data_IF_872809910973
#
_entry.id   IF_872809910973
#
_cell.length_a   1.000
_cell.length_b   1.000
_cell.length_c   1.000
_cell.angle_alpha   90.00
_cell.angle_beta   90.00
_cell.angle_gamma   90.00
#
_symmetry.space_group_name_H-M   'P 1'
#
loop_
_entity.id
_entity.type
_entity.pdbx_description
1 polymer ?
#
# COMPACT_ATOMS: atom_id res chain seq x y z
N UNK A 1 -18.05 -14.90 16.10
CA UNK A 1 -17.07 -15.53 15.24
C UNK A 1 -16.47 -14.27 14.71
N UNK A 2 -17.17 -12.80 14.13
CA UNK A 2 -16.93 -11.91 13.61
C UNK A 2 -15.90 -11.16 14.89
N UNK A 3 -16.94 -10.53 15.69
CA UNK A 3 -16.31 -10.46 16.93
C UNK A 3 -15.40 -10.75 17.44
N UNK A 4 -15.36 -12.10 17.36
CA UNK A 4 -14.25 -13.15 17.89
C UNK A 4 -12.87 -12.91 17.37
N UNK A 5 -13.41 -13.01 15.83
CA UNK A 5 -11.75 -12.21 14.82
C UNK A 5 -11.57 -10.88 15.03
N UNK A 6 -11.96 -9.91 15.07
CA UNK A 6 -11.95 -8.54 15.34
C UNK A 6 -11.12 -8.11 16.85
N UNK A 7 -11.67 -8.69 17.65
CA UNK A 7 -10.68 -9.12 19.11
C UNK A 7 -9.02 -9.84 18.98
N UNK A 8 -9.32 -10.84 18.44
CA UNK A 8 -7.93 -11.29 18.13
C UNK A 8 -6.82 -10.32 17.81
N UNK A 9 -7.58 -10.16 16.23
CA UNK A 9 -6.65 -8.66 15.58
C UNK A 9 -6.38 -7.76 16.49
N UNK A 10 -7.51 -6.97 16.91
CA UNK A 10 -6.93 -5.99 17.69
C UNK A 10 -6.02 -5.98 19.05
N UNK A 11 -5.92 -7.34 19.52
CA UNK A 11 -5.06 -7.75 20.63
C UNK A 11 -3.44 -8.15 19.86
N UNK A 12 -3.63 -8.73 18.87
CA UNK A 12 -2.55 -9.33 18.23
C UNK A 12 -1.57 -8.22 17.26
N UNK A 13 -2.31 -6.96 16.48
CA UNK A 13 -2.02 -6.48 15.77
C UNK A 13 -2.15 -5.08 15.86
N UNK A 14 -1.02 -4.28 16.22
CA UNK A 14 -0.90 -2.91 17.14
C UNK A 14 -1.75 -1.84 16.47
N UNK A 15 -1.57 -2.10 15.00
CA UNK A 15 -2.15 -0.93 14.01
C UNK A 15 -3.31 -0.87 13.77
N UNK A 16 -3.83 -1.88 14.58
CA UNK A 16 -5.51 -2.34 14.33
C UNK A 16 -6.18 -2.65 15.75
N UNK A 17 -5.51 -2.08 16.84
CA UNK A 17 -5.35 -1.94 18.35
C UNK A 17 -6.59 -0.81 18.61
N UNK A 18 -6.59 0.19 17.67
CA UNK A 18 -7.09 1.10 17.90
C UNK A 18 -8.82 1.08 18.38
N UNK A 19 -9.49 2.29 18.47
CA UNK A 19 -10.86 1.50 18.63
C UNK A 19 -11.87 1.63 17.99
N UNK A 20 -12.31 0.09 17.55
CA UNK A 20 -13.46 0.27 16.86
C UNK A 20 -14.61 1.10 16.53
N UNK A 21 -14.50 2.25 17.00
CA UNK A 21 -15.40 3.54 17.05
C UNK A 21 -14.66 4.12 15.75
N UNK A 22 -15.90 4.39 15.10
CA UNK A 22 -15.46 5.53 13.83
C UNK A 22 -15.42 4.66 12.51
N UNK A 23 -14.85 5.60 11.41
CA UNK A 23 -14.79 5.04 10.18
C UNK A 23 -13.85 3.31 9.85
N UNK A 24 -12.35 3.95 10.78
CA UNK A 24 -11.82 2.49 11.06
C UNK A 24 -12.19 1.47 11.25
N UNK A 25 -13.26 0.98 12.10
CA UNK A 25 -13.02 -0.08 13.25
C UNK A 25 -14.82 -0.33 11.85
N UNK A 26 -15.37 0.19 11.84
CA UNK A 26 -16.39 0.12 10.62
C UNK A 26 -16.02 -0.29 9.11
N UNK A 27 -14.74 0.10 8.77
CA UNK A 27 -13.87 -0.67 7.77
C UNK A 27 -13.52 -1.78 7.98
N UNK A 28 -12.65 -2.13 9.28
CA UNK A 28 -12.19 -3.35 9.48
C UNK A 28 -13.42 -4.54 9.83
N UNK A 29 -14.52 -4.01 10.57
CA UNK A 29 -15.80 -4.83 10.57
C UNK A 29 -16.46 -5.17 8.91
N UNK A 30 -16.43 -4.49 8.62
CA UNK A 30 -16.67 -4.77 6.89
C UNK A 30 -15.84 -5.74 5.90
N UNK A 31 -14.73 -5.46 6.34
CA UNK A 31 -13.89 -6.30 5.56
C UNK A 31 -13.53 -7.60 6.30
N UNK A 32 -13.47 -7.94 7.60
CA UNK A 32 -14.23 -9.44 8.23
C UNK A 32 -15.33 -9.35 7.60
N UNK A 33 -16.26 -9.31 7.41
CA UNK A 33 -17.29 -9.53 6.83
C UNK A 33 -17.60 -10.20 5.33
N UNK A 34 -16.61 -9.10 4.68
CA UNK A 34 -16.90 -9.69 3.49
C UNK A 34 -15.35 -10.86 2.76
N UNK A 35 -14.66 -10.94 3.84
CA UNK A 35 -13.67 -12.10 4.00
C UNK A 35 -14.98 -13.38 4.63
N UNK A 36 -15.47 -13.07 5.39
CA UNK A 36 -16.17 -14.62 5.55
C UNK A 36 -17.17 -14.97 4.58
N UNK A 37 -18.24 -14.04 4.07
CA UNK A 37 -18.44 -14.43 2.15
C UNK A 37 -17.99 -15.04 1.29
N UNK A 38 -16.97 -13.92 1.31
CA UNK A 38 -16.36 -14.42 0.07
C UNK A 38 -15.39 -16.27 0.31
N UNK A 39 -15.03 -16.30 1.75
CA UNK A 39 -14.59 -17.65 2.00
C UNK A 39 -15.69 -18.72 1.59
N UNK A 40 -17.34 -18.54 2.05
CA UNK A 40 -18.31 -19.10 1.99
C UNK A 40 -18.31 -19.42 0.76
N UNK A 41 -18.49 -18.46 -0.18
CA UNK A 41 -18.49 -18.38 -1.94
C UNK A 41 -17.73 -19.46 -2.13
N UNK A 42 -16.27 -18.94 -2.08
CA UNK A 42 -15.16 -20.11 -2.60
C UNK A 42 -15.44 -21.57 -2.18
N UNK A 43 -16.38 -22.14 -0.91
CA UNK A 43 -16.76 -23.49 -0.92
C UNK A 43 -17.53 -24.07 -1.55
N UNK A 44 -18.69 -22.94 -1.89
CA UNK A 44 -19.35 -23.42 -2.83
C UNK A 44 -19.67 -23.33 -4.09
N UNK A 45 -18.09 -22.75 -4.80
CA UNK A 45 -18.25 -22.57 -6.14
C UNK A 45 -16.35 -22.78 -6.22
N UNK A 46 -15.47 -23.66 -6.06
CA UNK A 46 -14.28 -23.77 -5.84
C UNK A 46 -13.44 -23.38 -7.43
N UNK A 47 -14.33 -24.13 -8.42
CA UNK A 47 -14.04 -23.43 -10.02
C UNK A 47 -14.31 -22.34 -10.28
N UNK A 48 -14.99 -21.69 -9.78
CA UNK A 48 -16.12 -20.25 -9.84
C UNK A 48 -14.72 -19.31 -10.10
N UNK A 49 -14.61 -18.84 -11.62
CA UNK A 49 -13.33 -17.81 -12.15
C UNK A 49 -14.16 -16.45 -11.11
N UNK A 50 -12.69 -16.45 -9.45
CA UNK A 50 -13.28 -15.53 -8.03
C UNK A 50 -13.19 -13.79 -8.46
N UNK A 51 -13.62 -13.43 -9.91
CA UNK A 51 -13.42 -11.99 -10.38
C UNK A 51 -14.03 -11.03 -9.70
N UNK A 52 -14.69 -10.98 -9.06
CA UNK A 52 -15.47 -10.10 -7.78
C UNK A 52 -14.69 -10.05 -6.21
N UNK A 53 -14.09 -10.89 -6.32
CA UNK A 53 -13.24 -11.09 -4.79
C UNK A 53 -12.13 -10.09 -4.73
N UNK A 54 -11.43 -10.02 -6.03
CA UNK A 54 -9.90 -9.75 -6.30
C UNK A 54 -9.92 -8.14 -6.12
N UNK A 55 -10.88 -7.23 -6.34
CA UNK A 55 -10.77 -5.75 -6.37
C UNK A 55 -11.13 -5.20 -5.31
N UNK A 56 -11.85 -6.16 -4.32
CA UNK A 56 -11.90 -5.62 -3.08
C UNK A 56 -10.41 -5.77 -2.22
N UNK A 57 -9.66 -7.00 -1.95
CA UNK A 57 -8.25 -6.63 -1.77
C UNK A 57 -7.37 -5.69 -2.51
N UNK A 58 -7.43 -5.76 -3.30
CA UNK A 58 -6.48 -4.82 -4.36
C UNK A 58 -6.48 -3.29 -3.67
N UNK A 59 -8.28 -2.93 -3.49
CA UNK A 59 -8.48 -1.55 -3.29
C UNK A 59 -8.32 -1.72 -0.90
N UNK A 60 -8.36 -2.86 -0.75
CA UNK A 60 -7.67 -3.11 0.44
C UNK A 60 -5.92 -2.66 0.62
N UNK A 61 -5.28 -3.06 -0.25
CA UNK A 61 -3.68 -3.13 0.08
C UNK A 61 -3.94 -1.49 -0.61
N UNK A 62 -4.08 -0.99 -1.36
CA UNK A 62 -4.19 0.37 -1.95
C UNK A 62 -4.94 1.30 -0.71
N UNK A 63 -5.82 1.16 0.10
CA UNK A 63 -6.24 1.73 1.21
C UNK A 63 -5.09 1.37 2.49
N UNK A 64 -4.35 0.23 2.68
CA UNK A 64 -3.29 0.52 3.66
C UNK A 64 -2.03 1.85 3.38
N UNK A 65 -1.43 1.99 2.46
CA UNK A 65 -0.42 3.04 1.82
C UNK A 65 -1.18 4.56 2.22
N UNK A 66 -2.28 4.52 1.46
CA UNK A 66 -3.24 5.88 1.99
C UNK A 66 -3.61 6.22 3.57
N UNK A 67 -3.46 5.21 4.14
CA UNK A 67 -3.70 5.28 5.61
C UNK A 67 -2.09 5.37 6.47
N UNK A 68 -0.91 5.54 5.50
CA UNK A 68 0.16 5.31 5.77
C UNK A 68 0.44 4.17 6.89
N UNK A 69 -0.29 3.03 6.61
CA UNK A 69 0.01 1.95 6.97
C UNK A 69 1.08 0.80 6.58
N UNK A 70 1.62 -0.09 7.06
CA UNK A 70 2.29 -1.30 6.16
C UNK A 70 1.19 -2.65 5.78
N UNK A 71 2.08 -3.15 4.86
CA UNK A 71 1.53 -4.10 4.17
C UNK A 71 1.81 -5.34 5.03
N UNK A 72 2.64 -5.08 6.02
CA UNK A 72 2.61 -5.86 7.32
C UNK A 72 1.45 -6.04 7.88
N UNK A 73 1.39 -4.96 8.58
CA UNK A 73 0.57 -4.97 9.71
C UNK A 73 -0.86 -5.70 9.14
N UNK A 74 -1.33 -5.63 7.91
CA UNK A 74 -2.54 -6.11 7.00
C UNK A 74 -2.44 -7.48 6.82
N UNK A 75 -1.26 -8.03 6.76
CA UNK A 75 -1.09 -9.43 6.56
C UNK A 75 -0.89 -10.42 7.67
N UNK A 76 -0.27 -9.56 8.77
CA UNK A 76 -0.92 -10.13 10.03
C UNK A 76 -2.34 -10.24 10.51
N UNK A 77 -2.79 -9.14 9.98
CA UNK A 77 -4.41 -9.12 10.56
C UNK A 77 -4.73 -10.12 9.79
N UNK A 78 -5.16 -10.66 8.48
CA UNK A 78 -5.20 -11.62 7.86
C UNK A 78 -4.78 -13.05 9.02
N UNK A 79 -3.53 -13.51 8.98
CA UNK A 79 -2.83 -14.85 9.48
C UNK A 79 -3.98 -14.60 10.97
N UNK A 80 -4.19 -13.59 11.74
CA UNK A 80 -4.71 -13.57 13.01
C UNK A 80 -6.29 -14.39 12.77
N UNK A 81 -6.65 -13.38 11.80
CA UNK A 81 -8.18 -13.60 11.26
C UNK A 81 -8.46 -15.08 11.03
N UNK A 82 -7.70 -15.19 10.41
CA UNK A 82 -7.77 -16.45 9.69
C UNK A 82 -7.66 -18.04 10.75
N UNK A 83 -6.77 -18.03 11.90
CA UNK A 83 -6.27 -18.86 12.84
C UNK A 83 -7.38 -18.55 13.78
N UNK A 84 -8.51 -17.56 14.02
CA UNK A 84 -9.49 -17.67 14.42
C UNK A 84 -10.71 -17.96 14.13
N UNK A 85 -10.62 -18.10 12.85
CA UNK A 85 -11.65 -18.30 12.05
C UNK A 85 -11.42 -19.98 12.19
N UNK A 86 -10.14 -20.72 12.02
CA UNK A 86 -10.21 -21.80 11.84
C UNK A 86 -10.62 -22.63 12.64
N UNK A 87 -9.71 -22.30 14.46
CA UNK A 87 -10.49 -22.62 15.56
C UNK A 87 -12.03 -22.64 16.07
N UNK A 88 -12.30 -21.54 15.48
CA UNK A 88 -14.02 -21.37 15.38
C UNK A 88 -14.64 -22.61 14.47
N UNK A 89 -14.43 -23.11 13.51
CA UNK A 89 -14.98 -23.74 12.21
C UNK A 89 -14.45 -25.33 12.44
N UNK A 90 -13.35 -25.53 13.14
CA UNK A 90 -12.42 -27.10 13.31
C UNK A 90 -13.49 -27.49 14.85
N UNK A 91 -13.90 -26.40 15.39
CA UNK A 91 -14.66 -27.23 17.34
C UNK A 91 -15.71 -27.34 16.67
N UNK A 92 -16.99 -26.78 15.63
CA UNK A 92 -17.68 -26.98 14.84
C UNK A 92 -17.57 -28.15 14.19
N UNK A 93 -17.13 -28.58 13.38
CA UNK A 93 -17.03 -29.68 12.22
C UNK A 93 -16.66 -31.20 13.28
N UNK A 94 -15.99 -30.66 14.27
CA UNK A 94 -15.61 -31.87 15.23
C UNK A 94 -16.72 -32.24 15.99
N UNK A 95 -17.60 -31.15 16.42
CA UNK A 95 -19.05 -31.74 17.15
C UNK A 95 -20.77 -32.28 15.84
N UNK A 96 -19.77 -31.61 15.04
CA UNK A 96 -20.59 -32.37 14.23
C UNK A 96 -20.41 -33.71 13.29
N UNK A 97 -19.11 -34.54 14.08
CA UNK A 97 -19.14 -35.41 13.18
C UNK A 97 -18.55 -35.21 11.82
N UNK A 98 -17.83 -34.33 11.75
CA UNK A 98 -17.01 -34.46 10.22
C UNK A 98 -15.57 -34.92 10.37
N UNK A 99 -15.20 -36.01 9.49
CA UNK A 99 -14.02 -37.02 9.57
C UNK A 99 -13.14 -35.61 9.38
N UNK A 100 -11.70 -36.50 9.53
CA UNK A 100 -10.52 -36.05 9.21
C UNK A 100 -10.07 -35.77 8.08
N UNK A 101 -10.39 -36.02 6.84
CA UNK A 101 -10.52 -36.06 5.32
C UNK A 101 -10.62 -34.18 4.96
N UNK A 102 -12.28 -34.38 5.45
CA UNK A 102 -13.14 -33.24 5.28
C UNK A 102 -12.51 -32.08 6.36
N UNK A 103 -11.63 -32.08 7.47
CA UNK A 103 -10.83 -30.94 7.95
C UNK A 103 -10.28 -30.76 7.74
N UNK A 104 -9.20 -31.71 6.67
CA UNK A 104 -7.79 -31.18 5.88
C UNK A 104 -8.29 -30.34 4.87
N UNK A 105 -9.24 -30.64 4.12
CA UNK A 105 -10.02 -29.73 3.16
C UNK A 105 -10.25 -28.59 3.52
N UNK A 106 -11.01 -28.57 4.41
CA UNK A 106 -11.02 -27.10 4.82
C UNK A 106 -9.91 -26.05 5.25
N UNK A 107 -9.17 -26.96 6.01
CA UNK A 107 -7.72 -25.84 6.17
C UNK A 107 -7.03 -25.70 5.25
N UNK A 108 -6.74 -26.36 3.83
CA UNK A 108 -6.28 -26.40 2.73
C UNK A 108 -6.96 -25.07 2.23
N UNK A 109 -8.12 -25.25 2.04
CA UNK A 109 -9.10 -24.04 1.53
C UNK A 109 -9.11 -22.65 2.28
N UNK A 110 -8.77 -22.84 3.40
CA UNK A 110 -8.66 -21.40 4.61
C UNK A 110 -7.11 -20.85 4.16
N UNK A 111 -6.30 -21.70 3.53
CA UNK A 111 -4.81 -21.33 3.25
C UNK A 111 -4.88 -20.62 1.85
N UNK A 112 -5.39 -21.37 1.21
CA UNK A 112 -5.65 -20.78 -0.81
C UNK A 112 -6.18 -19.51 -0.72
N UNK A 113 -7.14 -19.51 0.28
CA UNK A 113 -7.78 -18.57 -0.02
C UNK A 113 -6.95 -16.92 0.82
N UNK A 114 -6.47 -17.19 1.97
CA UNK A 114 -5.55 -16.20 2.66
C UNK A 114 -4.49 -15.65 1.68
N UNK A 115 -3.75 -16.97 1.04
CA UNK A 115 -2.52 -16.37 0.20
C UNK A 115 -3.33 -15.73 -1.11
N UNK A 116 -4.34 -15.93 -1.52
CA UNK A 116 -4.81 -14.99 -2.74
C UNK A 116 -5.24 -13.47 -2.05
N UNK A 117 -6.01 -13.50 -1.11
CA UNK A 117 -6.43 -12.16 -0.94
C UNK A 117 -5.16 -11.61 -0.28
N UNK A 118 -3.95 -12.27 0.06
CA UNK A 118 -2.99 -11.46 0.71
C UNK A 118 -1.71 -11.37 -0.58
N UNK A 119 -1.90 -11.84 -1.89
CA UNK A 119 -1.45 -11.53 -2.81
C UNK A 119 -2.01 -10.63 -3.44
N UNK A 120 -3.40 -10.26 -3.90
CA UNK A 120 -4.60 -9.06 -4.26
C UNK A 120 -4.08 -7.68 -3.34
N UNK A 121 -3.89 -7.89 -2.09
CA UNK A 121 -3.66 -7.08 -1.51
C UNK A 121 -2.03 -6.30 -1.75
N UNK A 122 -1.06 -7.33 -1.63
CA UNK A 122 0.18 -6.86 -2.54
C UNK A 122 0.75 -6.02 -3.34
N UNK A 123 -0.51 -6.55 -4.78
CA UNK A 123 -0.89 -5.89 -5.94
C UNK A 123 -1.11 -4.72 -5.69
N UNK A 124 -2.25 -4.47 -4.89
CA UNK A 124 -2.57 -3.64 -5.11
C UNK A 124 -1.97 -1.96 -4.16
N UNK A 125 -1.41 -2.67 -2.72
CA UNK A 125 -0.04 -2.11 -2.49
C UNK A 125 1.18 -1.42 -3.13
N UNK A 126 1.55 -2.09 -3.99
CA UNK A 126 2.62 -1.62 -4.83
C UNK A 126 2.31 -1.08 -6.07
N UNK A 127 1.20 -1.04 -6.93
CA UNK A 127 0.50 -0.37 -7.24
C UNK A 127 0.19 1.21 -7.06
N UNK A 128 -0.30 1.10 -5.95
CA UNK A 128 -0.23 2.63 -5.12
C UNK A 128 0.74 3.18 -4.74
N UNK A 129 1.59 2.51 -4.47
CA UNK A 129 3.21 2.88 -4.19
C UNK A 129 3.95 3.29 -5.35
N UNK A 130 3.97 2.55 -6.03
CA UNK A 130 4.48 3.01 -8.23
C UNK A 130 3.69 4.74 -8.05
N UNK A 131 2.12 4.50 -8.26
CA UNK A 131 1.81 6.17 -8.39
C UNK A 131 2.36 7.09 -7.58
N UNK A 132 1.95 6.88 -6.30
CA UNK A 132 2.94 8.44 -5.70
C UNK A 132 3.77 8.51 -5.83
N UNK A 133 4.91 7.50 -6.04
CA UNK A 133 6.49 7.87 -6.44
C UNK A 133 6.45 8.72 -7.82
N UNK A 134 5.76 8.04 -8.18
CA UNK A 134 5.38 8.08 -9.90
C UNK A 134 4.93 9.76 -9.89
N UNK A 135 3.57 10.24 -8.46
CA UNK A 135 3.56 11.80 -8.92
C UNK A 135 4.79 12.96 -8.50
N UNK A 136 4.94 11.82 -6.96
CA UNK A 136 6.02 12.71 -6.74
C UNK A 136 7.51 12.89 -7.80
N UNK A 137 7.85 12.55 -8.58
CA UNK A 137 8.79 12.30 -9.45
C UNK A 137 8.11 13.61 -10.74
N UNK A 138 6.93 13.57 -11.02
CA UNK A 138 6.02 14.07 -11.92
C UNK A 138 6.60 15.90 -11.08
N UNK A 139 6.02 16.18 -9.96
CA UNK A 139 6.27 17.05 -9.56
C UNK A 139 7.10 17.89 -9.17
N UNK A 140 8.37 17.39 -9.30
CA UNK A 140 9.91 17.17 -8.88
C UNK A 140 10.35 17.62 -10.47
N UNK A 141 9.82 16.98 -11.50
CA UNK A 141 9.95 17.21 -12.79
C UNK A 141 9.72 18.83 -13.25
N UNK A 142 8.74 19.13 -12.52
CA UNK A 142 7.46 20.20 -13.23
C UNK A 142 8.21 21.25 -12.21
N UNK A 143 8.94 21.30 -11.32
CA UNK A 143 9.77 21.96 -10.48
C UNK A 143 11.25 22.58 -11.16
N UNK A 144 12.00 21.23 -11.46
CA UNK A 144 12.86 21.73 -12.15
C UNK A 144 12.76 22.36 -13.30
N UNK A 145 12.08 21.92 -14.14
CA UNK A 145 12.15 23.01 -15.48
C UNK A 145 11.47 24.47 -15.47
N UNK A 146 10.79 24.65 -14.15
CA UNK A 146 10.48 25.61 -13.68
C UNK A 146 11.65 26.76 -13.28
N UNK A 147 12.22 25.74 -12.60
CA UNK A 147 13.38 26.44 -12.05
C UNK A 147 14.76 27.04 -13.16
N UNK A 148 14.39 26.15 -14.25
CA UNK A 148 15.34 26.28 -15.32
C UNK A 148 14.84 26.61 -16.90
N UNK A 149 14.19 27.47 -16.42
CA UNK A 149 13.24 28.48 -17.37
C UNK A 149 14.25 29.51 -17.38
N UNK A 150 14.33 29.98 -18.65
CA UNK A 150 14.30 30.94 -19.02
C UNK A 150 13.94 32.30 -18.72
N UNK A 151 12.96 31.88 -18.65
CA UNK A 151 11.78 33.03 -18.07
C UNK A 151 11.51 32.60 -16.72
N UNK A 152 11.84 33.68 -15.53
CA UNK A 152 11.02 32.98 -13.94
C UNK A 152 9.85 32.67 -13.71
N UNK A 153 9.10 31.27 -13.35
CA UNK A 153 7.83 32.06 -13.23
C UNK A 153 7.65 32.99 -12.17
N UNK A 154 6.16 33.60 -11.85
CA UNK A 154 5.78 34.07 -10.77
C UNK A 154 5.86 33.89 -9.33
N UNK A 155 7.05 34.19 -8.42
CA UNK A 155 7.34 33.76 -7.22
C UNK A 155 5.73 32.67 -6.59
N UNK A 156 4.48 33.36 -6.53
CA UNK A 156 3.75 32.42 -5.87
C UNK A 156 3.78 31.06 -6.80
N UNK A 157 3.91 31.22 -7.75
CA UNK A 157 4.02 29.93 -8.99
C UNK A 157 4.76 28.92 -8.47
N UNK A 158 6.40 29.33 -8.31
CA UNK A 158 7.33 28.63 -8.04
C UNK A 158 7.21 28.17 -6.56
N UNK A 159 6.95 29.06 -5.38
CA UNK A 159 6.23 28.11 -4.15
C UNK A 159 5.33 27.12 -4.25
N UNK A 160 4.60 27.36 -5.09
CA UNK A 160 3.37 25.96 -5.25
C UNK A 160 4.02 24.92 -5.64
N UNK A 161 4.84 25.05 -6.97
CA UNK A 161 5.50 23.69 -7.23
C UNK A 161 6.58 23.23 -6.27
N UNK A 162 7.43 24.14 -5.45
CA UNK A 162 7.99 23.76 -4.67
C UNK A 162 7.49 23.05 -3.12
N UNK A 163 6.36 23.52 -2.48
CA UNK A 163 5.57 22.55 -2.18
C UNK A 163 4.72 21.07 -2.68
N UNK A 164 4.41 21.59 -3.66
CA UNK A 164 4.05 20.25 -4.54
C UNK A 164 5.01 18.70 -4.59
N UNK A 165 6.30 19.49 -4.73
CA UNK A 165 7.20 18.82 -4.82
C UNK A 165 8.10 18.27 -3.58
N UNK A 166 7.22 18.59 -2.46
CA UNK A 166 8.16 18.35 -0.80
C UNK A 166 9.41 18.83 -1.28
N UNK A 167 10.08 20.19 -1.58
CA UNK A 167 11.08 20.63 -1.97
C UNK A 167 11.01 21.69 -0.99
N UNK A 168 11.95 21.68 0.11
CA UNK A 168 12.29 23.18 1.23
C UNK A 168 12.98 24.09 -0.41
N UNK A 169 12.64 25.16 -0.33
CA UNK A 169 13.01 26.01 -1.33
C UNK A 169 14.75 27.11 -0.24
N UNK A 170 15.62 26.25 -0.51
CA UNK A 170 17.49 26.93 0.09
C UNK A 170 16.99 28.47 -0.42
N UNK A 171 18.32 29.42 0.95
CA UNK A 171 18.66 30.40 -0.08
C UNK A 171 19.36 30.50 -1.05
N UNK A 172 20.04 29.58 -1.53
CA UNK A 172 21.05 29.42 -2.39
C UNK A 172 21.22 28.59 -3.20
N UNK A 173 20.70 27.96 -4.33
CA UNK A 173 20.65 26.66 -5.05
C UNK A 173 21.77 27.10 -6.18
N UNK A 174 22.43 25.93 -6.89
CA UNK A 174 23.27 25.55 -7.95
C UNK A 174 22.92 24.44 -8.82
N UNK A 175 22.70 24.91 -10.07
CA UNK A 175 22.12 24.05 -10.91
C UNK A 175 23.57 23.35 -11.70
N UNK A 176 23.67 22.01 -12.16
CA UNK A 176 24.69 21.51 -12.69
C UNK A 176 24.10 20.76 -13.58
N UNK A 177 24.88 21.20 -15.00
CA UNK A 177 24.52 20.02 -16.28
C UNK A 177 25.49 19.10 -16.16
N UNK A 178 25.10 17.47 -16.88
CA UNK A 178 25.93 16.69 -16.47
C UNK A 178 24.93 15.84 -17.81
N UNK A 179 26.10 14.27 -18.27
CA UNK A 179 25.58 13.32 -19.03
C UNK A 179 24.54 12.65 -18.40
N UNK A 180 23.01 12.72 -19.46
CA UNK A 180 22.21 11.93 -18.86
C UNK A 180 22.61 10.81 -18.14
N UNK A 181 23.13 9.94 -18.55
CA UNK A 181 23.57 8.71 -18.07
C UNK A 181 24.11 8.56 -16.41
N UNK A 182 24.54 9.93 -16.42
CA UNK A 182 25.32 10.06 -15.26
C UNK A 182 24.38 10.76 -13.81
N UNK A 183 23.08 10.64 -14.55
CA UNK A 183 22.33 12.02 -13.91
C UNK A 183 21.85 11.16 -12.34
N UNK A 184 21.74 10.09 -12.58
CA UNK A 184 21.20 8.93 -11.19
C UNK A 184 22.41 8.54 -10.50
N UNK A 185 23.89 8.46 -10.98
CA UNK A 185 24.89 8.71 -10.26
C UNK A 185 25.11 9.44 -8.97
N UNK A 186 24.92 11.14 -9.61
CA UNK A 186 25.10 11.90 -9.22
C UNK A 186 24.38 12.31 -8.17
N UNK A 187 22.97 12.53 -8.43
CA UNK A 187 21.63 12.21 -7.74
C UNK A 187 22.26 11.42 -6.07
N UNK A 188 22.56 10.35 -6.54
CA UNK A 188 22.97 9.41 -5.15
C UNK A 188 24.04 9.83 -4.51
N UNK A 189 25.17 10.69 -4.99
CA UNK A 189 26.32 11.31 -3.98
C UNK A 189 25.62 12.25 -3.47
N UNK A 190 24.61 12.58 -4.04
CA UNK A 190 24.33 14.71 -3.73
C UNK A 190 23.57 14.50 -2.21
N UNK A 191 23.22 15.61 -1.71
CA UNK A 191 22.57 15.65 -0.18
C UNK A 191 20.85 15.67 -0.35
N UNK A 192 20.59 14.57 0.48
CA UNK A 192 18.82 14.56 0.52
C UNK A 192 18.30 16.24 0.19
N UNK A 193 17.07 16.28 -0.56
CA UNK A 193 16.72 17.42 -0.93
C UNK A 193 16.71 17.90 -2.85
N UNK A 194 18.02 17.24 -3.42
CA UNK A 194 18.41 17.39 -4.53
C UNK A 194 17.76 17.24 -5.54
N UNK A 195 17.43 18.21 -6.34
CA UNK A 195 16.31 17.90 -7.44
C UNK A 195 17.14 17.40 -9.05
N UNK A 196 16.68 16.37 -9.44
CA UNK A 196 17.18 15.69 -10.69
C UNK A 196 16.37 15.35 -11.94
N UNK A 197 16.40 15.87 -12.86
CA UNK A 197 15.68 15.66 -14.12
C UNK A 197 16.33 15.77 -15.35
N UNK A 198 16.51 15.30 -16.84
CA UNK A 198 16.73 15.32 -18.09
C UNK A 198 15.84 17.13 -18.32
N UNK A 199 16.30 17.52 -19.07
CA UNK A 199 16.02 19.17 -19.62
C UNK A 199 16.60 18.78 -21.12
N UNK A 200 16.43 18.73 -22.14
CA UNK A 200 16.34 18.97 -23.78
C UNK A 200 17.89 17.92 -23.84
N UNK A 201 17.84 16.56 -23.21
CA UNK A 201 18.73 15.68 -23.51
C UNK A 201 19.48 16.05 -22.76
N UNK A 202 20.14 16.53 -21.81
CA UNK A 202 21.25 16.78 -20.80
C UNK A 202 20.51 16.61 -19.37
N UNK A 203 21.53 15.90 -18.97
CA UNK A 203 20.95 15.63 -16.88
C UNK A 203 21.66 16.70 -16.60
N UNK A 204 20.38 17.39 -15.69
CA UNK A 204 20.38 18.33 -15.03
C UNK A 204 20.40 17.94 -13.67
N UNK A 205 21.19 18.64 -12.31
CA UNK A 205 20.66 18.61 -11.42
C UNK A 205 21.17 20.00 -10.26
N UNK A 206 20.24 19.82 -9.36
CA UNK A 206 19.69 20.93 -8.27
C UNK A 206 19.94 21.16 -6.98
N UNK A 207 20.66 21.36 -6.50
CA UNK A 207 21.66 21.10 -5.28
C UNK A 207 21.39 22.75 -3.92
N UNK A 208 20.44 22.47 -3.03
CA UNK A 208 20.55 22.84 -2.01
C UNK A 208 21.40 23.45 -1.46
N UNK A 209 21.69 25.08 -1.18
CA UNK A 209 23.31 25.18 0.06
C UNK A 209 24.09 24.76 -0.41
N UNK A 210 24.83 25.14 -2.01
CA UNK A 210 25.94 24.36 -2.26
C UNK A 210 27.14 24.74 -1.35
#
# INVERSE_FOLDING_TARGET
>A
MTEEILASIAREVPEYARPLEGSFGRGVQRGVAAALRGFTELLRDPDGQGGAAGDVYVELGRGELRQGRTLDSLQAAYRVGARAAWRRLAQASLRAGVDAQALSLLAEAIFAYIDRISADSVEGYAEAQSEREGERQRHRRRLLAALLAEQPPLEEELARLARDAAWEPPLLAAALACVETDRAALQRRLPAGTLAGTIEGRGCVVVADP
#
